data_IF_314830048354
#
_entry.id   IF_314830048354
#
_cell.length_a   1.000
_cell.length_b   1.000
_cell.length_c   1.000
_cell.angle_alpha   90.00
_cell.angle_beta   90.00
_cell.angle_gamma   90.00
#
_symmetry.space_group_name_H-M   'P 1'
#
loop_
_entity.id
_entity.type
_entity.pdbx_description
1 polymer ?
#
# COMPACT_ATOMS: atom_id res chain seq x y z
N UNK A 1 34.47 -24.88 9.10
CA UNK A 1 32.80 -25.46 8.50
C UNK A 1 31.75 -24.53 8.59
N UNK A 2 31.96 -23.95 9.95
CA UNK A 2 30.93 -22.51 9.66
C UNK A 2 30.65 -21.56 9.31
N UNK A 3 31.92 -21.21 8.95
CA UNK A 3 32.43 -20.01 7.58
C UNK A 3 31.58 -20.19 6.45
N UNK A 4 31.56 -21.31 6.16
CA UNK A 4 31.03 -21.44 4.80
C UNK A 4 29.87 -21.97 4.39
N UNK A 5 29.04 -21.98 5.71
CA UNK A 5 27.63 -22.01 6.20
C UNK A 5 27.12 -19.82 5.64
N UNK A 6 27.38 -19.43 6.25
CA UNK A 6 28.06 -18.05 6.17
C UNK A 6 27.70 -17.73 4.53
N UNK A 7 28.40 -18.17 3.33
CA UNK A 7 28.30 -17.62 2.45
C UNK A 7 27.85 -18.26 1.43
N UNK A 8 26.69 -19.31 1.75
CA UNK A 8 26.34 -20.23 0.92
C UNK A 8 24.10 -20.30 1.39
N UNK A 9 23.94 -19.38 1.04
CA UNK A 9 22.55 -19.38 0.51
C UNK A 9 22.32 -17.76 0.15
N UNK A 10 22.89 -16.81 -0.40
CA UNK A 10 21.53 -16.17 -0.74
C UNK A 10 21.53 -16.51 -2.35
N UNK A 11 20.91 -17.61 -2.68
CA UNK A 11 20.42 -17.84 -3.74
C UNK A 11 19.12 -16.58 -3.80
N UNK A 12 18.77 -15.49 -4.68
CA UNK A 12 18.36 -14.58 -4.80
C UNK A 12 16.70 -15.52 -5.10
N UNK A 13 15.92 -14.87 -4.18
CA UNK A 13 14.71 -15.57 -3.84
C UNK A 13 13.67 -14.89 -4.99
N UNK A 14 13.34 -15.04 -6.17
CA UNK A 14 12.71 -14.07 -6.80
C UNK A 14 11.42 -13.96 -6.63
N UNK A 15 10.64 -14.96 -5.96
CA UNK A 15 9.64 -14.65 -5.06
C UNK A 15 9.92 -13.33 -3.84
N UNK A 16 11.20 -13.59 -3.43
CA UNK A 16 10.82 -12.53 -2.13
C UNK A 16 11.29 -10.89 -2.76
N UNK A 17 11.96 -11.20 -3.88
CA UNK A 17 12.15 -9.56 -4.60
C UNK A 17 11.05 -9.00 -5.17
N UNK A 18 9.90 -10.03 -6.10
CA UNK A 18 8.73 -9.66 -6.36
C UNK A 18 7.70 -9.35 -5.15
N UNK A 19 7.41 -9.80 -4.35
CA UNK A 19 6.93 -9.39 -3.03
C UNK A 19 7.65 -8.02 -2.46
N UNK A 20 8.45 -7.81 -2.05
CA UNK A 20 9.45 -6.66 -1.83
C UNK A 20 9.03 -5.62 -3.18
N UNK A 21 9.13 -5.75 -4.26
CA UNK A 21 8.57 -4.80 -5.06
C UNK A 21 6.81 -4.27 -5.16
N UNK A 22 6.37 -5.57 -5.23
CA UNK A 22 4.92 -5.43 -5.01
C UNK A 22 4.70 -4.43 -3.67
N UNK A 23 4.86 -4.76 -2.66
CA UNK A 23 4.73 -3.85 -1.25
C UNK A 23 5.27 -2.36 -1.55
N UNK A 24 6.63 -2.25 -2.00
CA UNK A 24 6.95 -0.63 -2.90
C UNK A 24 5.88 -0.18 -3.90
N UNK A 25 5.42 -0.85 -4.71
CA UNK A 25 4.78 -0.37 -5.18
C UNK A 25 3.24 0.32 -5.13
N UNK A 26 3.02 -0.81 -4.08
CA UNK A 26 1.69 -0.59 -3.43
C UNK A 26 2.02 0.87 -2.42
N UNK A 27 2.98 0.96 -2.15
CA UNK A 27 3.26 1.98 -1.01
C UNK A 27 3.35 3.23 -1.39
N UNK A 28 3.64 3.25 -2.61
CA UNK A 28 3.89 4.82 -3.71
C UNK A 28 2.24 4.89 -4.41
N UNK A 29 2.01 3.53 -4.50
CA UNK A 29 0.48 4.01 -5.25
C UNK A 29 -0.39 4.67 -4.12
N UNK A 30 -0.16 4.28 -2.89
CA UNK A 30 -1.27 4.52 -1.34
C UNK A 30 -0.77 5.87 -1.08
N UNK A 31 0.42 6.11 -0.96
CA UNK A 31 1.19 7.40 -0.80
C UNK A 31 0.51 8.37 -1.53
N UNK A 32 0.04 8.34 -3.07
CA UNK A 32 0.16 9.24 -4.13
C UNK A 32 -1.28 9.47 -3.88
N UNK A 33 -2.13 8.43 -3.60
CA UNK A 33 -3.60 8.56 -3.58
C UNK A 33 -4.22 9.11 -2.47
N UNK A 34 -3.16 9.19 -0.96
CA UNK A 34 -3.84 9.92 0.05
C UNK A 34 -3.51 11.29 0.16
N UNK A 35 -2.55 11.74 -0.71
CA UNK A 35 -2.42 13.50 -1.28
C UNK A 35 -3.26 13.74 -1.71
N UNK A 36 -3.31 14.98 -0.41
CA UNK A 36 -5.01 16.02 -0.87
C UNK A 36 -5.10 16.46 -2.30
N UNK A 37 -5.99 16.36 -2.61
CA UNK A 37 -6.28 16.80 -4.54
C UNK A 37 -5.72 18.51 -4.52
N UNK A 38 -5.56 19.29 -3.67
CA UNK A 38 -5.45 20.76 -3.58
C UNK A 38 -3.72 21.08 -3.46
N UNK A 39 -3.16 19.78 -3.17
CA UNK A 39 -1.65 19.61 -3.15
C UNK A 39 -1.21 19.28 -4.71
N UNK A 40 -1.92 18.35 -5.17
CA UNK A 40 -1.69 17.86 -6.58
C UNK A 40 -2.08 19.04 -7.71
N UNK A 41 -3.19 19.98 -7.16
CA UNK A 41 -3.29 20.90 -8.04
C UNK A 41 -2.43 22.08 -8.18
N UNK A 42 -1.38 22.21 -7.17
CA UNK A 42 -0.42 23.10 -6.42
C UNK A 42 1.04 22.59 -7.15
N UNK A 43 1.19 21.14 -7.02
CA UNK A 43 2.59 20.96 -7.67
C UNK A 43 2.25 20.07 -9.27
N UNK A 44 1.31 20.55 -9.68
CA UNK A 44 1.19 20.01 -10.76
C UNK A 44 -0.17 21.04 -11.83
N UNK A 45 0.13 22.52 -11.73
CA UNK A 45 -1.16 23.65 -11.73
C UNK A 45 -1.64 23.47 -13.35
N UNK A 46 -0.54 22.37 -14.46
CA UNK A 46 -1.37 22.99 -15.94
C UNK A 46 -1.76 21.37 -16.39
N UNK A 47 -2.01 20.44 -14.90
CA UNK A 47 -2.84 19.00 -15.43
C UNK A 47 -4.60 19.82 -15.39
N UNK A 48 -5.01 19.47 -15.85
CA UNK A 48 -6.63 19.52 -15.50
C UNK A 48 -7.11 18.68 -14.87
N UNK A 49 -6.67 17.43 -14.91
CA UNK A 49 -7.01 16.29 -14.01
C UNK A 49 -6.90 16.16 -12.86
N UNK A 50 -5.63 16.96 -12.31
CA UNK A 50 -4.72 16.80 -11.02
C UNK A 50 -5.84 17.29 -9.81
N UNK A 51 -6.70 17.52 -9.73
CA UNK A 51 -7.81 17.82 -8.70
C UNK A 51 -8.91 16.63 -8.73
N UNK A 52 -8.68 15.74 -9.70
CA UNK A 52 -9.45 14.34 -9.82
C UNK A 52 -8.79 13.35 -9.17
N UNK A 53 -7.80 13.27 -10.27
CA UNK A 53 -7.26 11.95 -10.42
C UNK A 53 -6.06 12.08 -10.09
N UNK A 54 -5.37 13.23 -9.12
CA UNK A 54 -4.13 13.29 -8.53
C UNK A 54 -3.20 13.13 -9.87
N UNK A 55 -1.77 12.74 -9.59
CA UNK A 55 -0.71 12.74 -10.71
C UNK A 55 -1.31 11.83 -11.86
N UNK A 56 -2.42 11.16 -11.85
CA UNK A 56 -2.71 10.33 -13.41
C UNK A 56 -3.59 10.73 -14.15
N UNK A 57 -3.52 10.78 -15.42
CA UNK A 57 -3.74 10.69 -16.74
C UNK A 57 -5.65 10.23 -16.19
N UNK A 58 -6.70 10.68 -16.64
CA UNK A 58 -7.66 10.12 -16.62
C UNK A 58 -7.78 8.69 -17.11
N UNK A 59 -7.37 8.68 -18.77
CA UNK A 59 -7.54 6.73 -18.94
C UNK A 59 -6.66 6.33 -18.48
N UNK A 60 -5.72 6.09 -17.63
CA UNK A 60 -5.57 5.39 -16.36
C UNK A 60 -5.84 4.98 -14.48
N UNK A 61 -6.95 6.17 -14.94
CA UNK A 61 -7.44 6.65 -13.05
C UNK A 61 -8.27 5.00 -12.98
N UNK A 62 -8.95 4.05 -13.72
CA UNK A 62 -9.53 3.04 -12.87
C UNK A 62 -8.61 1.75 -13.23
N UNK A 63 -7.63 1.76 -13.79
CA UNK A 63 -6.42 0.65 -13.18
C UNK A 63 -5.61 1.35 -12.08
N UNK A 64 -5.49 1.76 -11.62
CA UNK A 64 -4.88 2.56 -10.33
C UNK A 64 -5.67 2.25 -9.26
N UNK A 65 -6.85 2.21 -9.55
CA UNK A 65 -8.08 2.22 -8.33
C UNK A 65 -7.83 0.29 -8.19
N UNK A 66 -8.01 -0.45 -9.83
CA UNK A 66 -8.54 -1.43 -9.69
C UNK A 66 -6.83 -2.01 -9.00
N UNK A 67 -5.69 -1.48 -8.87
CA UNK A 67 -4.03 -1.91 -8.49
C UNK A 67 -4.19 -1.76 -7.15
N UNK A 68 -5.05 -0.66 -6.23
CA UNK A 68 -4.92 -0.40 -4.97
C UNK A 68 -5.83 -1.53 -4.52
N UNK A 69 -6.75 -2.17 -5.13
CA UNK A 69 -7.29 -3.35 -4.49
C UNK A 69 -6.75 -4.76 -4.93
N UNK A 70 -5.92 -4.57 -5.80
CA UNK A 70 -5.38 -6.21 -6.33
C UNK A 70 -4.24 -6.35 -5.91
N UNK A 71 -3.29 -5.31 -5.31
CA UNK A 71 -2.15 -5.42 -4.78
C UNK A 71 -2.14 -6.20 -3.83
N UNK A 72 -2.94 -5.72 -2.57
CA UNK A 72 -2.67 -5.98 -1.22
C UNK A 72 -3.57 -7.25 -1.18
N UNK A 73 -4.24 -8.00 -2.14
CA UNK A 73 -4.54 -9.49 -2.23
C UNK A 73 -3.53 -9.92 -2.91
N UNK A 74 -2.42 -9.54 -3.38
CA UNK A 74 -1.32 -10.29 -4.31
C UNK A 74 -0.34 -10.21 -3.35
N UNK A 75 -0.09 -9.13 -2.73
CA UNK A 75 1.00 -9.79 -1.52
C UNK A 75 0.25 -10.73 -0.51
N UNK A 76 -0.67 -10.31 -0.15
CA UNK A 76 -1.29 -11.87 0.71
C UNK A 76 -1.29 -12.91 0.27
N UNK A 77 -1.37 -13.35 -0.84
CA UNK A 77 -1.52 -14.59 -1.67
C UNK A 77 0.08 -15.13 -1.91
N UNK A 78 0.84 -14.46 -2.45
CA UNK A 78 2.05 -14.86 -1.79
C UNK A 78 3.15 -15.29 -1.20
N UNK A 79 2.21 -14.69 0.55
CA UNK A 79 2.91 -14.68 1.94
C UNK A 79 2.37 -16.43 2.36
N UNK A 80 3.55 -16.99 2.60
CA UNK A 80 3.12 -18.24 2.82
C UNK A 80 2.16 -18.34 4.57
N UNK A 81 2.74 -17.71 5.77
CA UNK A 81 2.13 -17.33 6.76
C UNK A 81 1.09 -16.20 6.91
N UNK A 82 0.07 -16.32 7.37
CA UNK A 82 -0.92 -15.24 7.29
C UNK A 82 -0.92 -14.04 8.51
N UNK A 83 0.08 -14.49 9.10
CA UNK A 83 0.80 -13.22 9.89
C UNK A 83 1.54 -12.60 8.91
N UNK A 84 2.46 -12.75 8.08
CA UNK A 84 3.48 -11.88 7.14
C UNK A 84 2.38 -11.41 6.23
N UNK A 85 1.51 -12.30 5.45
CA UNK A 85 0.43 -11.75 4.71
C UNK A 85 -0.38 -10.25 5.12
N UNK A 86 -0.80 -10.54 6.62
CA UNK A 86 -1.57 -9.01 7.18
C UNK A 86 -0.59 -7.78 6.94
N UNK A 87 0.50 -8.52 8.01
CA UNK A 87 1.70 -7.25 8.15
C UNK A 87 2.23 -6.61 6.48
N UNK A 88 2.16 -7.52 5.58
CA UNK A 88 3.08 -7.07 4.42
C UNK A 88 2.17 -6.54 3.57
N UNK A 89 0.76 -6.75 3.48
CA UNK A 89 -0.51 -6.11 2.94
C UNK A 89 -0.46 -4.45 3.71
N UNK A 90 -0.81 -4.25 4.74
CA UNK A 90 -1.37 -3.20 5.23
C UNK A 90 0.01 -2.20 5.39
N UNK A 91 0.99 -2.92 5.56
CA UNK A 91 2.48 -2.12 5.75
C UNK A 91 2.35 -0.58 4.56
N UNK A 92 1.67 -0.78 3.55
CA UNK A 92 1.40 0.24 2.28
C UNK A 92 0.69 1.19 3.25
N UNK A 93 -0.22 1.03 3.62
CA UNK A 93 -1.66 1.62 4.60
C UNK A 93 -0.98 2.72 5.52
N UNK A 94 -0.34 1.55 6.18
CA UNK A 94 0.52 2.34 7.28
C UNK A 94 1.38 3.70 7.30
N UNK A 95 2.54 3.35 6.48
CA UNK A 95 3.27 4.31 5.17
C UNK A 95 2.97 5.69 5.19
N UNK A 96 0.98 5.28 4.03
CA UNK A 96 0.77 6.45 3.11
C UNK A 96 -0.19 6.82 4.46
N UNK A 97 -0.82 6.18 5.01
CA UNK A 97 -1.36 7.52 6.27
C UNK A 97 -0.66 8.00 7.22
N UNK A 98 0.80 7.50 7.53
CA UNK A 98 1.74 8.13 8.50
C UNK A 98 2.14 9.93 7.52
N UNK A 99 2.54 9.14 5.98
CA UNK A 99 2.53 10.48 5.16
C UNK A 99 1.45 11.38 5.18
N UNK A 100 0.27 11.42 4.98
CA UNK A 100 -0.70 11.73 4.53
C UNK A 100 -1.09 12.64 5.69
N UNK A 101 -0.59 11.77 7.51
CA UNK A 101 -0.64 12.68 8.57
C UNK A 101 0.05 13.73 8.85
N UNK A 102 1.17 13.78 8.35
CA UNK A 102 2.18 14.85 8.21
C UNK A 102 1.78 15.39 7.39
N UNK A 103 1.62 15.56 6.08
CA UNK A 103 0.92 16.71 5.17
C UNK A 103 -0.09 17.28 5.90
N UNK A 104 -1.31 16.60 6.08
CA UNK A 104 -2.11 17.03 6.21
C UNK A 104 -2.16 18.28 7.68
N UNK A 105 -0.97 18.05 8.86
CA UNK A 105 -1.00 18.69 10.08
C UNK A 105 -0.21 20.20 9.57
N UNK A 106 0.15 20.44 7.81
CA UNK A 106 0.89 21.57 7.50
C UNK A 106 -0.17 22.09 6.69
N UNK A 107 -1.87 21.52 6.73
CA UNK A 107 -2.81 22.37 6.27
C UNK A 107 -3.88 22.37 7.16
N UNK A 108 -3.80 21.19 7.75
CA UNK A 108 -5.42 21.60 8.97
C UNK A 108 -5.26 21.68 10.75
N UNK A 109 -3.46 21.48 10.76
CA UNK A 109 -3.22 21.60 11.76
C UNK A 109 -2.97 20.38 12.82
N UNK A 110 -2.26 20.37 13.96
CA UNK A 110 -2.17 18.89 15.07
C UNK A 110 -3.59 17.79 15.29
N UNK A 111 -4.53 18.92 14.83
CA UNK A 111 -5.79 18.33 15.72
C UNK A 111 -6.83 17.58 14.45
N UNK A 112 -6.04 17.36 13.49
CA UNK A 112 -6.42 16.84 12.64
C UNK A 112 -6.96 15.92 12.76
N UNK A 113 -5.99 14.66 13.48
CA UNK A 113 -5.57 13.21 14.42
C UNK A 113 -7.00 13.01 14.70
N UNK A 114 -7.26 13.73 15.98
CA UNK A 114 -8.59 13.69 16.51
C UNK A 114 -9.95 13.86 16.34
N UNK A 115 -10.08 14.76 15.08
CA UNK A 115 -11.08 14.40 14.40
C UNK A 115 -12.12 13.12 14.18
N UNK A 116 -13.27 12.71 14.67
CA UNK A 116 -13.71 11.53 14.38
C UNK A 116 -13.91 11.09 13.04
N UNK A 117 -14.15 11.78 12.43
CA UNK A 117 -14.14 11.67 10.61
C UNK A 117 -13.14 11.53 10.19
N UNK A 118 -11.78 11.50 10.74
CA UNK A 118 -10.77 11.09 10.12
C UNK A 118 -10.03 10.05 10.46
N UNK A 119 -10.62 9.77 12.07
CA UNK A 119 -10.04 8.54 12.69
C UNK A 119 -10.89 7.39 11.75
N UNK A 120 -11.76 7.36 11.90
CA UNK A 120 -12.52 6.31 11.15
C UNK A 120 -12.11 5.57 9.48
N UNK A 121 -12.17 7.24 8.93
CA UNK A 121 -11.92 6.84 7.63
C UNK A 121 -10.13 5.92 7.85
N UNK A 122 -9.20 6.69 8.49
CA UNK A 122 -8.12 5.91 8.53
C UNK A 122 -7.83 5.13 9.12
N UNK A 123 -9.15 4.14 10.00
CA UNK A 123 -8.77 2.57 10.51
C UNK A 123 -9.69 2.21 8.98
N UNK A 124 -10.60 2.22 8.88
CA UNK A 124 -10.94 1.41 7.75
C UNK A 124 -10.57 1.62 6.45
N UNK A 125 -8.99 2.30 6.10
CA UNK A 125 -8.27 1.76 5.49
C UNK A 125 -7.58 0.67 5.70
N UNK A 126 -6.71 1.07 7.16
CA UNK A 126 -6.35 -0.05 7.70
C UNK A 126 -7.05 -1.59 7.16
N UNK A 127 -8.27 -1.78 7.90
CA UNK A 127 -9.56 -2.53 8.14
C UNK A 127 -8.89 -3.01 6.78
N UNK A 128 -9.34 -2.28 5.76
CA UNK A 128 -9.59 -2.56 4.37
C UNK A 128 -8.52 -3.46 3.61
N UNK A 129 -7.16 -3.41 4.23
CA UNK A 129 -5.89 -3.75 3.53
C UNK A 129 -5.64 -4.95 3.86
N UNK A 130 -5.98 -5.05 5.05
CA UNK A 130 -6.06 -6.28 6.15
C UNK A 130 -6.58 -7.32 5.84
N UNK A 131 -8.29 -7.18 5.20
CA UNK A 131 -9.06 -7.86 4.44
C UNK A 131 -8.80 -8.20 3.45
N UNK A 132 -8.30 -7.34 2.66
CA UNK A 132 -7.83 -7.73 1.32
C UNK A 132 -6.63 -8.78 1.39
N UNK A 133 -5.52 -8.79 2.26
CA UNK A 133 -4.49 -9.28 2.65
C UNK A 133 -4.83 -10.78 2.89
N UNK A 134 -5.63 -11.09 4.18
CA UNK A 134 -5.99 -11.77 4.55
C UNK A 134 -7.11 -12.95 3.52
N UNK A 135 -8.04 -12.01 2.49
CA UNK A 135 -8.30 -12.72 1.48
C UNK A 135 -7.44 -13.23 0.56
N UNK A 136 -6.61 -13.14 0.24
CA UNK A 136 -5.36 -13.33 -1.10
C UNK A 136 -4.38 -14.60 -0.21
N UNK A 137 -4.10 -14.46 1.04
CA UNK A 137 -3.48 -15.69 1.70
C UNK A 137 -4.50 -16.96 1.87
N UNK A 138 -5.62 -16.60 2.74
CA UNK A 138 -6.88 -17.60 2.02
C UNK A 138 -6.88 -18.42 0.76
N UNK A 139 -7.29 -17.66 -0.13
CA UNK A 139 -7.19 -18.00 -1.59
C UNK A 139 -5.96 -19.29 -1.53
N UNK A 140 -5.00 -18.96 -1.31
CA UNK A 140 -3.40 -19.01 -1.41
C UNK A 140 -4.00 -20.76 -0.43
N UNK A 141 -3.96 -20.91 0.86
CA UNK A 141 -4.52 -21.98 1.07
C UNK A 141 -5.40 -22.83 1.26
N UNK A 142 -6.41 -22.03 0.39
CA UNK A 142 -7.82 -22.89 -0.09
C UNK A 142 -7.21 -23.98 -1.45
N UNK A 143 -6.37 -23.24 -2.33
CA UNK A 143 -5.84 -23.63 -3.69
C UNK A 143 -4.39 -24.46 -3.27
N UNK A 144 -4.32 -24.87 -2.04
CA UNK A 144 -3.07 -25.76 -1.62
C UNK A 144 -1.74 -25.38 -2.27
N UNK A 145 -1.43 -24.30 -2.49
CA UNK A 145 -0.22 -23.63 -2.99
C UNK A 145 0.74 -23.25 -2.40
N UNK A 146 1.40 -25.21 -1.95
CA UNK A 146 2.62 -25.28 -0.80
C UNK A 146 3.72 -24.20 -1.57
#
# INVERSE_FOLDING_TARGET
>A
MLYLRLMQRRTLNYGEIALGVAVVLETLLVASALVPAQLWTRIMPFSANAALNGPYPASIAPLITLLLYLLPTAIGFSCQHWQKALLLATLPAWIGLGIFLVAATFKVGAFYMVSPDHITANVSLLELFAGLGSIGWLARFLFKIS
#
